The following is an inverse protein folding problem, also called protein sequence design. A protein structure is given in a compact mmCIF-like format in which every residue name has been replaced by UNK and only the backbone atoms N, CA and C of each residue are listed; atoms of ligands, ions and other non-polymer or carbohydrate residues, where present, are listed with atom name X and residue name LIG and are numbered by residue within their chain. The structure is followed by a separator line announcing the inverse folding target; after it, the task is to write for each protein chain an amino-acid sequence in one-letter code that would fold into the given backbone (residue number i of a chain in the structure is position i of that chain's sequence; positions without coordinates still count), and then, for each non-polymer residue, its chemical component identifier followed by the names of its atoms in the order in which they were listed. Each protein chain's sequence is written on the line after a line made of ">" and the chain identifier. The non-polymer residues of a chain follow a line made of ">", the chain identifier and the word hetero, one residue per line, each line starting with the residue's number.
data_IF_418009252649
#
_entry.id   IF_418009252649
#
_cell.length_a   1.000
_cell.length_b   1.000
_cell.length_c   1.000
_cell.angle_alpha   90.00
_cell.angle_beta   90.00
_cell.angle_gamma   90.00
#
_symmetry.space_group_name_H-M   'P 1'
#
loop_
_entity.id
_entity.type
_entity.pdbx_description
1 polymer ?
#
# COMPACT_ATOMS: atom_id res chain seq x y z
N UNK A 1 6.04 -13.73 10.50
CA UNK A 1 5.60 -14.49 11.71
C UNK A 1 4.45 -15.59 11.91
N UNK A 2 4.54 -16.43 12.78
CA UNK A 2 4.31 -17.71 12.98
C UNK A 2 2.60 -17.28 14.23
N UNK A 3 2.00 -16.29 13.34
CA UNK A 3 0.95 -15.83 14.20
C UNK A 3 -0.45 -16.74 14.46
N UNK A 4 -0.98 -16.93 15.13
CA UNK A 4 -1.91 -17.92 15.66
C UNK A 4 -3.28 -17.10 14.86
N UNK A 5 -3.54 -18.51 14.13
CA UNK A 5 -5.22 -18.12 13.75
C UNK A 5 -6.38 -18.84 14.21
N UNK A 6 -7.17 -17.65 14.57
CA UNK A 6 -8.43 -18.34 14.89
C UNK A 6 -9.34 -18.01 13.70
N UNK A 7 -10.33 -18.82 13.94
CA UNK A 7 -11.50 -18.57 13.27
C UNK A 7 -13.10 -18.61 13.75
N UNK A 8 -13.86 -18.01 13.41
CA UNK A 8 -15.37 -17.88 14.44
C UNK A 8 -16.68 -17.09 13.48
N UNK A 9 -17.87 -17.60 13.62
CA UNK A 9 -18.83 -17.54 12.93
C UNK A 9 -19.23 -15.92 13.65
N UNK A 10 -19.76 -14.70 12.77
CA UNK A 10 -20.32 -13.84 13.54
C UNK A 10 -22.08 -13.80 13.30
N UNK A 11 -22.84 -14.09 14.40
CA UNK A 11 -24.19 -14.08 13.86
C UNK A 11 -24.71 -12.82 13.94
N UNK A 12 -23.93 -11.92 14.91
CA UNK A 12 -24.62 -10.66 15.26
C UNK A 12 -24.02 -9.70 14.75
N UNK A 13 -24.64 -8.30 14.82
CA UNK A 13 -24.30 -7.28 14.17
C UNK A 13 -23.27 -6.31 15.32
N UNK A 14 -23.19 -6.84 16.35
CA UNK A 14 -22.72 -6.32 17.80
C UNK A 14 -22.09 -7.15 18.60
N UNK A 15 -21.72 -7.97 18.04
CA UNK A 15 -20.40 -10.01 18.46
C UNK A 15 -19.28 -9.28 18.72
N UNK A 16 -18.76 -8.95 20.23
CA UNK A 16 -17.25 -9.05 20.42
C UNK A 16 -16.79 -10.39 20.02
N UNK A 17 -15.46 -10.20 18.85
CA UNK A 17 -14.28 -11.04 19.34
C UNK A 17 -13.81 -10.86 19.98
N UNK A 18 -13.06 -12.05 20.17
CA UNK A 18 -12.07 -12.01 21.57
C UNK A 18 -10.98 -12.77 20.91
N UNK A 19 -9.86 -11.94 20.55
CA UNK A 19 -8.67 -11.91 19.93
C UNK A 19 -7.36 -13.28 20.65
N UNK A 20 -7.73 -13.23 22.16
CA UNK A 20 -6.44 -13.87 22.96
C UNK A 20 -5.13 -12.86 22.25
N UNK A 21 -5.04 -11.53 22.17
CA UNK A 21 -3.84 -11.25 21.58
C UNK A 21 -3.37 -10.58 22.62
N UNK A 22 -2.44 -10.09 22.94
CA UNK A 22 -1.98 -8.85 24.07
C UNK A 22 -2.04 -7.64 23.02
N UNK A 23 -2.57 -6.80 23.83
CA UNK A 23 -2.64 -5.72 23.28
C UNK A 23 -1.40 -5.02 22.90
N UNK A 24 0.16 -5.27 22.83
CA UNK A 24 0.98 -4.98 22.06
C UNK A 24 1.37 -5.50 20.82
N UNK A 25 0.61 -6.35 20.42
CA UNK A 25 1.04 -7.34 19.17
C UNK A 25 -0.10 -6.47 18.21
N UNK A 26 0.56 -7.31 16.80
CA UNK A 26 -0.69 -6.53 15.95
C UNK A 26 -1.74 -8.03 15.34
N UNK A 27 -2.56 -7.60 14.86
CA UNK A 27 -3.82 -8.32 14.65
C UNK A 27 -4.51 -8.30 13.38
N UNK A 28 -4.76 -9.27 12.59
CA UNK A 28 -5.25 -8.90 11.33
C UNK A 28 -6.65 -9.64 11.14
N UNK A 29 -7.95 -8.80 10.51
CA UNK A 29 -9.17 -9.52 10.48
C UNK A 29 -9.27 -9.84 9.08
N UNK A 30 -9.65 -11.10 8.53
CA UNK A 30 -9.89 -11.90 7.09
C UNK A 30 -8.37 -12.14 6.46
N UNK A 31 -7.97 -12.85 6.97
CA UNK A 31 -6.19 -13.36 6.94
C UNK A 31 -6.51 -14.11 5.34
N UNK A 32 -5.25 -13.27 4.63
CA UNK A 32 -5.41 -14.48 3.12
C UNK A 32 -6.84 -13.57 2.48
N UNK A 33 -7.44 -13.14 2.83
CA UNK A 33 -8.64 -12.35 2.35
C UNK A 33 -9.50 -13.53 1.64
N UNK A 34 -9.80 -14.05 2.86
CA UNK A 34 -10.53 -15.44 2.44
C UNK A 34 -12.25 -15.17 2.88
N UNK A 35 -12.68 -13.96 3.25
CA UNK A 35 -13.88 -13.32 3.71
C UNK A 35 -14.29 -12.21 2.71
N UNK A 36 -15.46 -12.42 2.18
CA UNK A 36 -16.26 -11.38 1.27
C UNK A 36 -16.66 -10.09 2.60
N UNK A 37 -15.87 -8.79 3.23
CA UNK A 37 -16.01 -8.04 4.41
C UNK A 37 -14.71 -7.48 4.00
N UNK A 38 -14.93 -5.93 4.41
CA UNK A 38 -14.01 -4.46 4.54
C UNK A 38 -13.71 -4.36 5.87
N UNK A 39 -12.28 -4.37 6.55
CA UNK A 39 -12.25 -3.95 8.21
C UNK A 39 -11.80 -2.71 8.48
N UNK A 40 -12.45 -2.26 8.91
CA UNK A 40 -11.75 -0.84 9.68
C UNK A 40 -11.27 -0.65 11.11
N UNK A 41 -9.91 -0.49 10.97
CA UNK A 41 -8.85 -0.46 12.38
C UNK A 41 -9.11 0.50 12.94
N UNK A 42 -9.23 0.29 14.31
CA UNK A 42 -8.79 1.50 15.26
C UNK A 42 -7.33 2.07 14.79
N UNK A 43 -7.30 3.57 14.80
CA UNK A 43 -5.65 3.84 14.94
C UNK A 43 -4.68 3.34 15.49
N UNK A 44 -4.88 3.19 17.02
CA UNK A 44 -3.67 2.37 17.40
C UNK A 44 -3.24 0.48 16.49
N UNK A 45 -4.67 0.07 16.14
CA UNK A 45 -4.17 -1.07 15.10
C UNK A 45 -3.96 -1.31 14.20
N UNK A 46 -4.44 0.09 13.42
CA UNK A 46 -3.48 0.27 12.13
C UNK A 46 -2.06 0.76 12.30
N UNK A 47 -1.57 1.75 13.59
CA UNK A 47 -0.04 1.80 13.36
C UNK A 47 1.03 0.83 13.89
N UNK A 48 0.16 -0.61 14.32
CA UNK A 48 0.60 -1.66 14.42
C UNK A 48 0.60 -2.29 13.36
N UNK A 49 0.00 -2.40 12.40
CA UNK A 49 -0.28 -3.13 10.75
C UNK A 49 0.62 -2.52 10.36
N UNK A 50 0.70 -1.04 10.28
CA UNK A 50 1.94 -0.09 9.18
C UNK A 50 3.07 -0.72 9.78
N UNK A 51 3.88 -1.03 11.09
CA UNK A 51 4.97 -1.64 11.39
C UNK A 51 5.25 -2.76 11.45
N UNK A 52 4.12 -3.93 11.24
CA UNK A 52 4.22 -5.33 10.79
C UNK A 52 4.31 -5.71 9.05
N UNK A 53 3.79 -4.27 8.37
CA UNK A 53 3.91 -4.42 7.08
C UNK A 53 5.26 -4.36 6.65
N UNK A 54 6.18 -3.13 7.53
CA UNK A 54 7.74 -2.19 7.46
C UNK A 54 8.41 -3.71 7.49
N UNK A 55 8.30 -4.39 8.45
CA UNK A 55 9.19 -5.32 8.90
C UNK A 55 8.68 -6.66 8.18
N UNK A 56 7.72 -6.63 7.40
CA UNK A 56 7.76 -7.77 6.51
C UNK A 56 7.17 -9.24 7.12
N UNK A 57 6.09 -8.54 8.00
CA UNK A 57 5.58 -9.79 9.21
C UNK A 57 4.05 -10.24 8.29
N UNK A 58 3.84 -9.19 7.85
CA UNK A 58 2.62 -9.39 6.42
C UNK A 58 3.38 -9.97 5.68
N UNK A 59 2.15 -11.12 4.88
CA UNK A 59 2.13 -11.84 3.26
C UNK A 59 1.57 -11.04 2.41
N UNK A 60 1.54 -10.59 1.14
CA UNK A 60 1.40 -9.58 0.10
C UNK A 60 0.04 -9.56 -0.61
N UNK A 61 -1.28 -11.02 0.00
CA UNK A 61 -2.44 -11.00 -0.17
C UNK A 61 -3.06 -10.13 1.22
N UNK A 62 -2.26 -10.01 1.87
CA UNK A 62 -2.68 -9.13 3.30
C UNK A 62 -2.41 -7.99 3.49
N UNK A 63 -1.35 -7.70 3.06
CA UNK A 63 -0.84 -6.55 2.26
C UNK A 63 -1.76 -5.45 1.14
N UNK A 64 -2.18 -6.04 0.54
CA UNK A 64 -3.53 -5.50 -0.66
C UNK A 64 -4.97 -5.87 0.13
N UNK A 65 -4.68 -6.55 0.58
CA UNK A 65 -6.75 -6.83 1.59
C UNK A 65 -6.22 -5.16 2.06
N UNK A 66 -5.36 -5.13 3.28
CA UNK A 66 -5.54 -4.24 3.88
C UNK A 66 -5.57 -2.45 3.07
N UNK A 67 -4.62 -2.36 2.18
CA UNK A 67 -4.36 -1.02 1.80
C UNK A 67 -5.88 -1.04 0.58
N UNK A 68 -6.61 -2.00 0.48
CA UNK A 68 -7.78 -1.92 -0.37
C UNK A 68 -8.98 -1.75 0.34
N UNK A 69 -9.16 -1.93 1.58
CA UNK A 69 -10.21 -1.65 2.69
C UNK A 69 -9.71 -0.19 3.31
N UNK A 70 -8.50 0.27 3.49
CA UNK A 70 -8.53 1.24 3.65
C UNK A 70 -8.66 2.28 2.97
N UNK A 71 -8.28 2.48 1.70
CA UNK A 71 -9.27 2.85 0.34
C UNK A 71 -10.40 3.14 0.42
N UNK A 72 -11.28 1.72 0.51
CA UNK A 72 -12.03 1.68 0.26
C UNK A 72 -13.29 2.56 1.40
N UNK A 73 -12.76 2.24 2.26
CA UNK A 73 -13.46 2.75 3.51
C UNK A 73 -13.11 4.67 3.41
N UNK A 74 -11.94 4.96 3.21
CA UNK A 74 -11.79 6.55 3.00
C UNK A 74 -12.78 6.75 1.96
N UNK A 75 -12.84 6.43 0.95
CA UNK A 75 -13.54 6.80 0.11
C UNK A 75 -15.46 6.91 0.23
N UNK A 76 -15.22 6.00 0.82
CA UNK A 76 -17.10 5.64 1.87
C UNK A 76 -17.48 6.83 2.59
N UNK A 77 -16.24 7.19 3.57
CA UNK A 77 -15.89 8.13 4.40
C UNK A 77 -16.34 7.70 5.93
N UNK A 78 -15.76 6.36 5.73
CA UNK A 78 -15.98 5.71 7.11
C UNK A 78 -14.70 5.74 8.03
N UNK A 79 -13.51 6.03 7.08
CA UNK A 79 -12.17 6.55 7.92
C UNK A 79 -11.38 8.33 6.67
N UNK A 80 -10.71 8.56 7.48
CA UNK A 80 -9.81 9.90 7.04
C UNK A 80 -8.81 9.41 6.15
N UNK A 81 -8.71 10.60 5.00
CA UNK A 81 -7.89 10.22 3.84
C UNK A 81 -6.46 10.26 4.66
N UNK A 82 -6.14 10.96 5.99
CA UNK A 82 -4.97 11.00 6.60
C UNK A 82 -4.59 9.32 7.30
N UNK A 83 -5.59 8.51 7.55
CA UNK A 83 -5.31 7.08 7.77
C UNK A 83 -3.96 6.53 6.86
N UNK A 84 -5.18 6.83 5.34
CA UNK A 84 -4.80 5.69 4.01
C UNK A 84 -3.30 6.72 3.53
N UNK A 85 -3.39 7.45 3.71
CA UNK A 85 -1.89 8.51 4.13
C UNK A 85 -0.74 7.80 4.39
N UNK A 86 -1.16 7.72 6.00
CA UNK A 86 -0.17 7.07 6.97
C UNK A 86 0.22 5.50 6.54
N UNK A 87 -1.11 4.89 6.34
CA UNK A 87 -0.64 3.52 5.72
C UNK A 87 0.08 3.48 4.81
N UNK A 88 -0.60 4.57 3.63
CA UNK A 88 0.31 4.32 2.36
C UNK A 88 2.19 4.07 2.53
N UNK A 89 2.20 5.24 3.26
CA UNK A 89 3.94 5.22 3.58
C UNK A 89 4.65 3.78 3.90
N UNK A 90 4.12 2.83 5.34
CA UNK A 90 3.94 1.70 5.27
C UNK A 90 5.05 0.32 4.29
N UNK A 91 4.18 0.83 3.00
CA UNK A 91 4.76 0.30 1.27
C UNK A 91 5.99 0.86 0.74
N UNK A 92 6.45 1.28 1.19
CA UNK A 92 7.65 2.37 0.59
C UNK A 92 8.92 1.47 0.38
N UNK A 93 8.94 -0.10 0.66
CA UNK A 93 9.48 -1.22 0.68
C UNK A 93 8.81 -2.05 -0.05
N UNK A 94 7.61 -2.11 -0.92
CA UNK A 94 6.84 -3.54 -1.75
C UNK A 94 7.68 -3.68 -2.22
N UNK A 95 7.66 -5.15 -2.49
CA UNK A 95 8.59 -5.77 -3.78
C UNK A 95 7.48 -7.04 -4.33
N UNK A 96 5.68 -6.90 -4.16
CA UNK A 96 5.16 -7.37 -4.53
C UNK A 96 4.68 -6.27 -5.62
N UNK A 97 4.17 -6.87 -7.51
CA UNK A 97 3.70 -5.95 -7.88
C UNK A 97 1.82 -5.89 -8.19
N UNK A 98 1.57 -6.59 -8.00
CA UNK A 98 -0.23 -6.35 -7.58
C UNK A 98 -0.23 -5.52 -6.05
N UNK A 99 0.24 -5.46 -5.14
CA UNK A 99 0.00 -4.63 -4.07
C UNK A 99 0.23 -3.23 -4.45
N UNK A 100 1.48 -3.04 -5.12
CA UNK A 100 1.43 -1.74 -5.78
C UNK A 100 1.32 -1.13 -6.38
N UNK A 101 0.60 -1.90 -7.34
CA UNK A 101 -0.27 -0.85 -8.45
C UNK A 101 -1.64 -0.97 -7.83
N UNK A 102 -2.20 -1.60 -7.19
CA UNK A 102 -3.12 -1.51 -6.05
C UNK A 102 -2.94 0.32 -5.38
N UNK A 103 -1.89 0.32 -4.84
CA UNK A 103 -1.64 1.15 -3.82
C UNK A 103 -1.58 2.53 -5.46
N UNK A 104 -0.78 2.47 -6.11
CA UNK A 104 -0.93 3.77 -7.05
C UNK A 104 -1.90 3.95 -7.99
N UNK A 105 -2.97 2.92 -8.01
CA UNK A 105 -4.42 3.24 -8.10
C UNK A 105 -5.21 3.87 -7.09
N UNK A 106 -5.00 4.04 -5.64
CA UNK A 106 -5.53 4.34 -5.03
C UNK A 106 -5.12 5.71 -4.39
N UNK A 107 -3.77 6.20 -4.43
CA UNK A 107 -3.15 7.21 -4.81
C UNK A 107 -3.39 8.32 -6.02
N UNK A 108 -3.89 8.08 -6.92
CA UNK A 108 -4.25 8.60 -7.63
C UNK A 108 -5.96 8.87 -7.84
N UNK A 109 -6.32 8.06 -7.36
CA UNK A 109 -7.57 8.45 -7.49
C UNK A 109 -8.13 9.47 -5.83
N UNK A 110 -6.80 9.51 -5.16
CA UNK A 110 -6.79 10.93 -4.38
C UNK A 110 -6.49 12.13 -5.05
N UNK A 111 -5.45 11.99 -5.99
CA UNK A 111 -4.63 13.09 -6.22
C UNK A 111 -5.58 13.89 -7.20
N UNK A 112 -6.54 13.14 -8.19
CA UNK A 112 -7.74 13.42 -9.28
C UNK A 112 -8.77 14.29 -7.96
N UNK A 113 -8.93 14.34 -6.96
CA UNK A 113 -9.87 15.11 -6.18
C UNK A 113 -9.18 16.24 -5.46
N UNK A 114 -7.96 16.32 -5.47
CA UNK A 114 -7.02 17.21 -4.44
C UNK A 114 -6.31 18.43 -5.67
N UNK A 115 -6.38 18.13 -7.15
CA UNK A 115 -5.80 18.59 -8.37
C UNK A 115 -6.15 20.05 -8.30
N UNK A 116 -5.55 20.92 -8.34
CA UNK A 116 -5.35 22.35 -8.11
C UNK A 116 -5.63 23.19 -6.72
N UNK A 117 -5.54 22.36 -5.68
CA UNK A 117 -5.83 22.67 -4.65
C UNK A 117 -4.27 22.82 -3.72
N UNK A 118 -4.46 24.01 -2.96
CA UNK A 118 -2.86 24.28 -1.87
C UNK A 118 -2.28 23.73 -1.80
N UNK A 119 -2.70 21.67 -1.16
CA UNK A 119 -2.28 20.51 -1.04
C UNK A 119 -1.43 19.76 -1.96
N UNK A 120 -1.78 20.01 -3.13
CA UNK A 120 -1.13 19.41 -4.40
C UNK A 120 -0.02 18.89 -4.25
N UNK A 121 0.90 19.88 -4.39
CA UNK A 121 2.48 19.97 -4.56
C UNK A 121 3.05 19.27 -3.49
N UNK A 122 2.34 19.44 -2.38
CA UNK A 122 2.71 18.59 -1.01
C UNK A 122 2.61 17.44 -1.15
N UNK A 123 1.42 16.83 -2.10
CA UNK A 123 0.96 15.50 -1.80
C UNK A 123 1.52 14.77 -3.25
N UNK A 124 1.74 15.41 -4.60
CA UNK A 124 2.95 14.96 -5.29
C UNK A 124 4.42 14.61 -4.75
N UNK A 125 4.69 15.49 -3.66
CA UNK A 125 5.90 15.27 -2.80
C UNK A 125 5.89 13.90 -2.02
N UNK A 126 4.55 13.70 -1.21
CA UNK A 126 4.52 12.45 -0.80
C UNK A 126 4.48 11.11 -1.26
N UNK A 127 4.11 11.04 -2.42
CA UNK A 127 3.70 10.01 -3.20
C UNK A 127 5.07 9.99 -4.07
N UNK A 128 6.08 10.88 -4.33
CA UNK A 128 7.18 10.55 -4.88
C UNK A 128 8.04 9.97 -3.87
N UNK A 129 8.23 10.27 -2.88
CA UNK A 129 8.69 9.34 -1.01
C UNK A 129 8.51 8.03 -1.25
N UNK A 130 7.34 7.56 -1.62
CA UNK A 130 6.93 6.71 -1.52
C UNK A 130 7.47 5.41 -2.91
N UNK A 131 7.50 6.16 -3.71
CA UNK A 131 7.80 5.31 -5.29
C UNK A 131 9.50 5.52 -5.21
N UNK A 132 10.23 6.39 -4.96
CA UNK A 132 11.60 6.36 -4.99
C UNK A 132 12.69 5.37 -4.70
N UNK A 133 12.11 4.99 -3.53
CA UNK A 133 12.87 3.63 -2.50
C UNK A 133 12.47 2.22 -3.32
N UNK A 134 11.14 2.44 -4.36
CA UNK A 134 11.15 1.30 -4.71
C UNK A 134 11.61 0.85 -6.18
N UNK A 135 11.56 2.70 -6.88
CA UNK A 135 12.02 2.33 -8.41
C UNK A 135 13.79 1.98 -8.02
N UNK A 136 14.58 3.01 -6.89
CA UNK A 136 15.68 2.63 -7.11
C UNK A 136 16.04 1.25 -6.61
N UNK A 137 15.54 0.44 -5.97
CA UNK A 137 15.43 -0.87 -5.72
C UNK A 137 15.48 -2.19 -7.24
N UNK A 138 14.55 -1.67 -7.59
CA UNK A 138 14.10 -2.32 -8.91
C UNK A 138 15.15 -2.23 -9.99
N UNK A 139 15.57 -0.44 -9.89
CA UNK A 139 16.40 -0.69 -11.32
C UNK A 139 15.76 -0.31 -12.52
N UNK A 140 16.67 0.29 -13.67
CA UNK A 140 16.12 0.18 -15.38
C UNK A 140 16.02 -1.15 -15.70
N UNK A 141 17.08 -1.52 -15.72
CA UNK A 141 17.12 -2.48 -16.84
C UNK A 141 16.57 -3.80 -15.86
N UNK A 142 16.46 -4.86 -16.93
CA UNK A 142 15.83 -5.68 -17.18
C UNK A 142 17.34 -6.68 -15.89
N UNK A 143 16.62 -7.55 -15.44
CA UNK A 143 17.85 -9.10 -14.84
C UNK A 143 17.68 -9.44 -15.30
N UNK A 144 18.95 -10.65 -15.43
CA UNK A 144 18.52 -11.98 -16.69
C UNK A 144 18.09 -13.36 -16.14
N UNK A 145 17.75 -12.94 -14.77
CA UNK A 145 16.67 -14.29 -13.78
C UNK A 145 15.29 -13.65 -13.50
N UNK A 146 14.51 -12.46 -14.12
CA UNK A 146 14.03 -11.40 -13.75
C UNK A 146 12.29 -11.97 -14.30
N UNK A 147 11.63 -12.59 -13.44
CA UNK A 147 10.32 -12.82 -13.74
C UNK A 147 9.24 -11.56 -14.28
N UNK A 148 7.96 -11.68 -15.06
CA UNK A 148 6.94 -11.07 -15.32
C UNK A 148 6.61 -10.19 -14.05
N UNK A 149 6.46 -10.62 -12.83
CA UNK A 149 5.91 -9.59 -11.54
C UNK A 149 7.25 -9.06 -11.33
N UNK A 150 8.16 -9.12 -11.56
CA UNK A 150 9.28 -7.58 -11.04
C UNK A 150 9.43 -6.98 -11.97
N UNK A 151 9.68 -7.56 -13.76
CA UNK A 151 9.28 -6.30 -14.27
C UNK A 151 8.23 -5.73 -14.60
N UNK A 152 6.99 -5.83 -14.05
CA UNK A 152 5.63 -5.60 -14.11
C UNK A 152 6.03 -4.33 -12.66
N UNK A 153 6.68 -4.49 -11.44
CA UNK A 153 6.90 -4.13 -10.24
C UNK A 153 7.86 -2.77 -10.48
N UNK A 154 8.51 -3.13 -11.27
CA UNK A 154 9.73 -2.25 -12.06
C UNK A 154 8.88 -0.99 -12.59
N UNK A 155 8.01 -1.49 -13.54
CA UNK A 155 7.76 -0.32 -14.25
C UNK A 155 6.15 0.57 -13.73
N UNK A 156 6.04 -0.16 -13.00
CA UNK A 156 4.85 0.60 -12.17
C UNK A 156 5.56 1.54 -11.31
N UNK A 157 6.40 1.17 -10.81
CA UNK A 157 7.66 2.21 -9.69
C UNK A 157 8.01 3.13 -10.77
N UNK A 158 8.76 3.08 -11.77
CA UNK A 158 9.17 4.32 -12.42
C UNK A 158 8.49 5.03 -13.11
N UNK A 159 6.94 4.15 -13.34
CA UNK A 159 6.07 5.16 -14.11
C UNK A 159 5.15 6.00 -13.14
N UNK A 160 5.24 5.67 -12.11
CA UNK A 160 4.83 6.23 -11.07
C UNK A 160 5.43 7.68 -10.23
N UNK A 161 6.67 7.39 -10.55
CA UNK A 161 7.73 7.95 -10.10
C UNK A 161 7.63 9.15 -10.88
N UNK A 162 8.00 9.00 -12.25
CA UNK A 162 7.68 10.05 -13.55
C UNK A 162 6.43 11.12 -13.42
N UNK A 163 5.32 10.04 -12.97
CA UNK A 163 4.42 10.72 -13.29
C UNK A 163 3.94 11.66 -12.06
N UNK A 164 4.63 11.53 -10.71
CA UNK A 164 5.14 12.67 -9.80
C UNK A 164 6.05 13.45 -10.00
N UNK A 165 6.60 13.58 -10.85
CA UNK A 165 7.88 14.67 -11.43
C UNK A 165 9.30 14.65 -10.75
N UNK A 166 9.69 13.15 -10.81
CA UNK A 166 10.76 12.88 -10.22
C UNK A 166 11.77 13.15 -11.62
N UNK A 167 12.86 14.20 -11.25
CA UNK A 167 13.48 15.05 -12.81
C UNK A 167 14.75 13.73 -13.14
N UNK A 168 15.39 13.20 -12.12
CA UNK A 168 15.69 12.18 -12.63
C UNK A 168 15.77 10.76 -13.25
N UNK A 169 14.06 10.46 -12.90
CA UNK A 169 13.83 9.54 -13.28
C UNK A 169 13.11 9.94 -15.07
N UNK A 170 12.36 11.35 -14.92
CA UNK A 170 12.29 11.98 -16.32
C UNK A 170 13.46 11.78 -17.71
N UNK A 171 14.30 12.53 -16.68
CA UNK A 171 15.82 12.46 -17.67
C UNK A 171 16.31 10.64 -18.18
N UNK A 172 16.11 9.65 -17.26
CA UNK A 172 16.89 8.57 -17.61
C UNK A 172 15.61 8.28 -18.74
N UNK A 173 14.36 7.63 -18.32
CA UNK A 173 12.98 7.99 -19.43
C UNK A 173 13.29 8.61 -21.08
N UNK A 174 13.50 9.59 -20.96
CA UNK A 174 14.00 10.10 -22.11
C UNK A 174 15.20 10.25 -23.19
N UNK A 175 16.45 9.59 -22.05
CA UNK A 175 17.58 9.38 -22.92
C UNK A 175 17.29 8.06 -23.67
N UNK A 176 16.51 6.69 -22.42
CA UNK A 176 16.25 5.60 -23.36
C UNK A 176 15.47 5.91 -24.29
N UNK A 177 14.44 6.39 -24.51
CA UNK A 177 13.26 6.86 -25.63
C UNK A 177 14.27 7.04 -26.56
N UNK A 178 15.35 7.63 -26.06
CA UNK A 178 15.91 8.80 -27.85
C UNK A 178 17.37 7.71 -28.49
N UNK A 179 17.37 5.97 -27.87
CA UNK A 179 17.97 5.19 -28.56
C UNK A 179 17.25 4.11 -29.22
#
# INVERSE_FOLDING_TARGET
>A
GTGNISSGLIESSKEPINLNADSNEWFKLNPDQTGFYRVNYQPNDLSKLEEAIQDGDLNGKDRLGLQGDAYALCRAGYSSVSSFLSLSRAYSKETEAPVLSELASGLRGIENLIEGSEFHNRYIEFCRSIFKNIAENSGWDKKESEGHLQALLRSTALSNLGHYGDEDTLHQASAKFSL
#
